data_IF_644926765459
#
_entry.id   IF_644926765459
#
_cell.length_a   1.000
_cell.length_b   1.000
_cell.length_c   1.000
_cell.angle_alpha   90.00
_cell.angle_beta   90.00
_cell.angle_gamma   90.00
#
_symmetry.space_group_name_H-M   'P 1'
#
loop_
_entity.id
_entity.type
_entity.pdbx_description
1 polymer ?
#
# COMPACT_ATOMS: atom_id res chain seq x y z
N UNK A 1 4.49 4.35 -5.43
CA UNK A 1 3.57 5.57 -6.40
C UNK A 1 4.38 6.56 -7.34
N UNK A 2 3.93 6.62 -9.12
CA UNK A 2 2.66 6.20 -9.31
C UNK A 2 2.92 4.40 -9.75
N UNK A 3 3.95 4.20 -9.89
CA UNK A 3 4.47 2.89 -11.02
C UNK A 3 3.69 1.51 -10.66
N UNK A 4 3.15 1.65 -8.97
CA UNK A 4 2.90 -0.01 -8.23
C UNK A 4 4.34 -0.85 -8.34
N UNK A 5 5.80 -0.48 -8.20
CA UNK A 5 6.38 -1.21 -8.09
C UNK A 5 6.15 -1.53 -6.44
N UNK A 6 6.65 -3.77 -6.28
CA UNK A 6 6.53 -4.08 -4.79
C UNK A 6 7.67 -4.22 -5.13
N UNK A 7 8.02 -4.24 -3.63
CA UNK A 7 9.00 -4.64 -2.77
C UNK A 7 8.99 -6.03 -1.66
N UNK A 8 9.67 -6.89 -1.51
CA UNK A 8 9.90 -8.05 -0.69
C UNK A 8 10.45 -7.34 0.82
N UNK A 9 9.64 -7.68 1.47
CA UNK A 9 9.66 -6.70 2.70
C UNK A 9 10.47 -7.74 3.43
N UNK A 10 10.33 -8.98 3.31
CA UNK A 10 11.00 -9.84 3.87
C UNK A 10 12.57 -10.11 3.75
N UNK A 11 12.50 -9.96 2.58
CA UNK A 11 14.07 -9.80 2.12
C UNK A 11 14.82 -8.26 2.42
N UNK A 12 13.77 -7.53 2.69
CA UNK A 12 14.94 -6.38 2.84
C UNK A 12 15.04 -6.13 4.55
N UNK A 13 14.19 -6.86 5.27
CA UNK A 13 14.26 -6.96 6.67
C UNK A 13 15.18 -8.12 7.10
N UNK A 14 15.81 -9.13 6.16
CA UNK A 14 16.82 -9.50 6.36
C UNK A 14 18.47 -9.11 5.99
N UNK A 15 18.23 -8.73 5.31
CA UNK A 15 19.60 -7.76 4.67
C UNK A 15 20.06 -6.77 5.69
N UNK A 16 18.77 -6.01 6.44
CA UNK A 16 18.58 -4.85 7.15
C UNK A 16 19.21 -5.38 8.73
N UNK A 17 18.93 -7.06 9.27
CA UNK A 17 19.22 -6.94 10.05
C UNK A 17 18.24 -6.44 11.42
N UNK A 18 19.02 -6.34 12.52
CA UNK A 18 18.97 -6.02 13.96
C UNK A 18 19.58 -4.00 13.61
N UNK A 19 20.50 -3.47 12.36
CA UNK A 19 21.15 -2.45 12.52
C UNK A 19 20.13 -1.30 12.15
N UNK A 20 19.53 -1.72 11.09
CA UNK A 20 18.60 -0.65 10.73
C UNK A 20 17.04 -0.90 10.92
N UNK A 21 16.58 0.51 11.12
CA UNK A 21 15.32 -0.07 11.35
C UNK A 21 14.26 -0.13 10.51
N UNK A 22 13.66 -0.24 9.82
CA UNK A 22 12.55 -0.83 8.80
C UNK A 22 11.17 -0.52 8.90
N UNK A 23 10.80 0.67 8.15
CA UNK A 23 9.54 1.43 8.41
C UNK A 23 9.27 0.69 6.96
N UNK A 24 7.85 0.35 6.66
CA UNK A 24 7.02 -0.12 5.64
C UNK A 24 5.76 1.18 5.67
N UNK A 25 5.65 1.98 4.30
CA UNK A 25 4.00 2.66 4.23
C UNK A 25 3.42 1.89 3.30
N UNK A 26 2.16 1.35 4.66
CA UNK A 26 1.45 0.21 3.86
C UNK A 26 0.06 1.31 3.72
N UNK A 27 0.30 2.62 3.40
CA UNK A 27 -1.07 3.33 2.83
C UNK A 27 -1.56 2.33 1.53
N UNK A 28 -1.23 2.05 0.53
CA UNK A 28 -1.54 1.78 -0.62
C UNK A 28 -2.76 0.00 -0.28
N UNK A 29 -1.78 -1.12 0.35
CA UNK A 29 -1.93 -2.13 0.61
C UNK A 29 -3.27 -2.00 1.30
N UNK A 30 -2.85 -1.12 2.67
CA UNK A 30 -3.89 -1.52 3.32
C UNK A 30 -3.34 -2.52 4.84
N UNK A 31 -3.97 -2.65 5.59
CA UNK A 31 -4.04 -3.72 6.91
C UNK A 31 -4.97 -4.83 6.16
N UNK A 32 -5.72 -4.63 5.49
CA UNK A 32 -6.15 -6.44 4.64
C UNK A 32 -5.55 -6.84 3.62
N UNK A 33 -4.54 -6.09 3.30
CA UNK A 33 -3.71 -6.88 1.79
C UNK A 33 -2.53 -6.72 2.06
N UNK A 34 -1.87 -6.31 3.46
CA UNK A 34 -0.90 -6.58 3.63
C UNK A 34 -0.42 -6.50 4.93
N UNK A 35 0.57 -7.53 6.16
CA UNK A 35 0.89 -7.04 7.40
C UNK A 35 2.40 -6.86 7.34
N UNK A 36 3.16 -5.95 7.17
CA UNK A 36 4.60 -5.55 7.01
C UNK A 36 5.10 -6.19 8.22
N UNK A 37 4.30 -6.02 9.76
CA UNK A 37 4.87 -6.95 10.80
C UNK A 37 4.72 -7.90 10.83
N UNK A 38 4.19 -8.74 10.27
CA UNK A 38 4.32 -10.21 10.05
C UNK A 38 5.47 -10.49 9.42
N UNK A 39 6.11 -9.59 8.43
CA UNK A 39 7.61 -9.91 7.58
C UNK A 39 8.57 -9.29 8.45
N UNK A 40 8.80 -8.85 9.44
CA UNK A 40 9.51 -8.35 10.47
C UNK A 40 9.63 -7.04 10.21
N UNK A 41 8.94 -6.25 9.55
CA UNK A 41 8.77 -5.17 10.13
C UNK A 41 8.82 -4.06 11.23
N UNK A 42 10.03 -3.49 11.85
CA UNK A 42 9.74 -2.62 12.95
C UNK A 42 8.26 -2.22 13.11
N UNK A 43 8.29 -0.86 12.10
CA UNK A 43 7.41 -0.35 12.15
C UNK A 43 6.53 -0.17 10.66
N UNK A 44 5.28 0.10 10.59
CA UNK A 44 4.37 0.55 9.89
C UNK A 44 3.57 1.61 9.97
N UNK A 45 3.41 2.67 9.02
CA UNK A 45 2.47 3.67 8.65
C UNK A 45 1.90 3.76 7.64
N UNK A 46 0.61 4.49 7.86
CA UNK A 46 -0.75 4.56 6.91
C UNK A 46 -0.91 6.35 6.75
N UNK A 47 -1.31 6.41 5.76
CA UNK A 47 -2.16 8.03 5.44
C UNK A 47 -3.54 7.57 5.76
N UNK A 48 -4.00 7.81 6.65
CA UNK A 48 -5.75 7.52 6.89
C UNK A 48 -6.45 8.46 6.54
N UNK A 49 -6.37 9.52 5.37
CA UNK A 49 -6.98 10.08 4.24
C UNK A 49 -7.34 9.48 3.69
N UNK A 50 -6.78 8.28 3.13
CA UNK A 50 -6.34 7.17 1.91
C UNK A 50 -7.89 6.53 1.99
N UNK A 51 -7.67 5.17 2.35
CA UNK A 51 -8.56 4.06 2.02
C UNK A 51 -8.86 3.76 3.89
N UNK A 52 -8.14 4.02 4.75
CA UNK A 52 -8.70 3.81 6.01
C UNK A 52 -10.16 4.83 6.33
N UNK A 53 -9.74 5.77 5.77
CA UNK A 53 -10.92 6.68 5.95
C UNK A 53 -12.23 6.55 5.22
N UNK A 54 -11.57 6.32 3.89
CA UNK A 54 -12.41 6.11 2.65
C UNK A 54 -13.17 6.45 1.84
N UNK A 55 -13.59 7.92 2.27
CA UNK A 55 -14.48 8.55 2.45
C UNK A 55 -14.66 10.00 1.62
N UNK A 56 -12.78 10.72 2.00
CA UNK A 56 -12.44 11.85 0.67
C UNK A 56 -13.01 12.87 2.07
N UNK A 57 -13.13 12.98 3.48
CA UNK A 57 -13.45 13.67 4.40
C UNK A 57 -12.75 13.84 5.65
N UNK A 58 -11.43 13.37 5.88
CA UNK A 58 -11.13 13.53 6.99
C UNK A 58 -9.30 13.27 6.23
N UNK A 59 -8.72 14.07 7.28
CA UNK A 59 -7.05 13.74 7.33
C UNK A 59 -6.56 13.35 8.88
N UNK A 60 -5.54 11.94 8.34
CA UNK A 60 -4.44 11.81 9.30
C UNK A 60 -3.47 10.98 9.22
N UNK A 61 -2.61 10.47 10.27
CA UNK A 61 -1.88 9.61 9.67
C UNK A 61 -1.89 8.45 11.22
N UNK A 62 -1.61 7.32 10.78
CA UNK A 62 -0.99 6.61 11.68
C UNK A 62 0.24 5.78 11.84
N UNK A 63 0.61 5.79 13.34
CA UNK A 63 2.22 5.07 13.14
C UNK A 63 1.92 3.86 13.84
N UNK A 64 2.60 2.73 13.62
CA UNK A 64 1.93 1.12 14.70
C UNK A 64 3.30 0.31 14.71
N UNK A 65 3.62 -0.19 15.91
CA UNK A 65 4.63 -1.11 16.05
C UNK A 65 5.09 -1.27 17.16
N UNK A 66 5.60 -1.88 17.80
CA UNK A 66 6.27 -2.57 19.04
C UNK A 66 5.93 -1.22 20.69
N UNK A 67 5.21 -1.56 21.42
CA UNK A 67 4.99 -0.88 22.28
C UNK A 67 5.53 0.21 23.17
N UNK A 68 6.54 -0.19 23.02
CA UNK A 68 7.73 0.66 23.90
C UNK A 68 8.19 1.53 22.95
N UNK A 69 8.19 1.43 21.84
CA UNK A 69 8.80 2.40 20.92
C UNK A 69 7.98 3.44 20.19
N UNK A 70 6.54 2.47 20.39
CA UNK A 70 5.64 3.92 19.91
C UNK A 70 5.57 4.69 21.10
N UNK A 71 5.82 4.11 22.59
CA UNK A 71 5.72 4.94 23.98
C UNK A 71 6.55 6.38 23.65
N UNK A 72 8.07 5.84 23.58
CA UNK A 72 9.07 6.80 23.39
C UNK A 72 8.96 7.74 22.15
N UNK A 73 8.53 6.76 20.84
CA UNK A 73 8.55 8.17 19.83
C UNK A 73 6.94 9.41 20.35
N UNK A 74 6.29 8.20 21.04
CA UNK A 74 4.96 10.03 21.45
C UNK A 74 5.55 10.51 22.64
N UNK A 75 6.20 10.03 23.40
CA UNK A 75 6.89 11.15 24.52
C UNK A 75 8.42 11.91 24.09
N UNK A 76 8.94 11.60 22.53
CA UNK A 76 10.00 12.12 22.62
C UNK A 76 10.18 12.87 21.37
N UNK A 77 8.55 12.79 20.81
CA UNK A 77 8.91 13.28 19.36
C UNK A 77 7.06 13.95 19.19
N UNK A 78 6.33 13.05 19.09
CA UNK A 78 4.99 13.51 19.01
C UNK A 78 4.27 14.49 20.00
N UNK A 79 4.71 14.69 20.97
CA UNK A 79 4.27 15.67 21.85
C UNK A 79 4.61 17.04 21.39
N UNK A 80 6.82 17.13 20.83
CA UNK A 80 6.84 18.41 20.81
C UNK A 80 6.84 18.94 19.37
N UNK A 81 6.35 18.05 18.27
CA UNK A 81 5.97 18.01 16.93
C UNK A 81 4.05 18.69 17.46
N UNK A 82 3.64 18.33 18.46
CA UNK A 82 2.37 18.78 18.03
C UNK A 82 0.97 18.20 16.93
N UNK A 83 1.86 16.92 16.11
CA UNK A 83 0.72 16.33 15.06
C UNK A 83 0.18 15.48 15.68
N UNK A 84 -1.15 15.96 16.57
CA UNK A 84 -1.96 15.22 17.17
C UNK A 84 -3.24 15.57 16.26
N UNK A 85 -3.62 13.71 16.55
CA UNK A 85 -5.67 13.99 15.56
C UNK A 85 -6.48 14.50 16.05
N UNK A 86 -7.14 15.74 15.78
CA UNK A 86 -8.52 15.61 16.09
C UNK A 86 -9.37 14.61 16.39
N UNK A 87 -10.55 14.43 17.46
CA UNK A 87 -10.92 13.33 17.91
C UNK A 87 -12.05 12.97 17.20
N UNK A 88 -12.66 14.10 16.41
CA UNK A 88 -13.96 14.41 15.33
C UNK A 88 -13.31 13.25 14.16
N UNK A 89 -11.89 13.62 13.49
CA UNK A 89 -10.94 12.99 12.51
C UNK A 89 -11.05 11.33 13.10
N UNK A 90 -10.65 11.17 13.52
CA UNK A 90 -10.53 10.11 14.67
C UNK A 90 -11.59 9.28 14.70
N UNK A 91 -12.98 9.76 14.71
CA UNK A 91 -14.05 8.89 14.89
C UNK A 91 -14.43 9.24 13.72
N UNK A 92 -14.16 10.23 12.65
CA UNK A 92 -14.54 9.48 11.13
C UNK A 92 -14.10 8.45 10.32
N UNK A 93 -12.48 8.31 10.53
CA UNK A 93 -11.71 7.19 10.79
C UNK A 93 -12.10 6.04 11.21
N UNK A 94 -12.81 5.85 12.53
CA UNK A 94 -13.10 4.40 12.85
C UNK A 94 -14.62 4.31 12.62
N UNK A 95 -15.29 5.63 11.82
CA UNK A 95 -16.47 4.81 10.68
C UNK A 95 -16.22 4.59 9.77
N UNK A 96 -15.07 4.71 8.97
CA UNK A 96 -14.48 3.90 7.87
C UNK A 96 -14.05 3.34 7.73
N UNK A 97 -13.29 2.51 9.06
CA UNK A 97 -12.54 1.10 9.25
C UNK A 97 -13.30 -0.19 9.01
N UNK A 98 -15.27 0.61 9.53
CA UNK A 98 -15.96 -0.54 9.76
C UNK A 98 -16.45 -1.21 8.45
N UNK A 99 -16.25 -0.31 7.35
CA UNK A 99 -16.55 -0.78 6.21
C UNK A 99 -14.64 -1.38 5.19
N UNK A 100 -14.11 -0.82 5.73
CA UNK A 100 -12.67 -1.11 5.14
C UNK A 100 -12.66 -2.77 4.23
N UNK A 101 -12.92 -3.93 4.85
CA UNK A 101 -12.83 -4.68 4.42
C UNK A 101 -13.14 -4.88 3.07
N UNK A 102 -14.68 -4.63 2.86
CA UNK A 102 -15.62 -4.88 1.61
C UNK A 102 -14.87 -3.83 1.19
N UNK A 103 -14.45 -2.71 1.42
CA UNK A 103 -13.99 -1.93 0.17
C UNK A 103 -13.06 -2.75 -0.66
N UNK A 104 -11.96 -3.08 0.03
CA UNK A 104 -10.99 -3.56 -0.31
C UNK A 104 -10.76 -5.10 -0.72
N UNK A 105 -12.42 -5.35 -0.88
CA UNK A 105 -12.55 -6.17 -1.78
C UNK A 105 -12.98 -6.03 -2.87
N UNK A 106 -14.01 -4.74 -2.82
CA UNK A 106 -14.76 -4.99 -4.09
C UNK A 106 -13.78 -3.70 -5.47
N UNK A 107 -12.82 -2.69 -4.53
CA UNK A 107 -12.20 -2.21 -5.47
C UNK A 107 -11.05 -2.90 -5.99
N UNK A 108 -10.84 -4.25 -5.93
CA UNK A 108 -9.49 -5.01 -6.05
C UNK A 108 -10.44 -5.72 -7.24
N UNK A 109 -11.54 -6.22 -7.08
CA UNK A 109 -12.33 -7.17 -8.41
C UNK A 109 -12.80 -5.99 -9.85
N UNK A 110 -12.68 -4.33 -9.06
CA UNK A 110 -13.26 -3.33 -9.93
C UNK A 110 -11.66 -3.10 -10.95
N UNK A 111 -10.52 -3.00 -9.70
CA UNK A 111 -9.14 -3.04 -10.05
C UNK A 111 -8.92 -3.77 -10.98
N UNK A 112 -8.76 -5.11 -10.88
CA UNK A 112 -8.59 -6.01 -11.82
C UNK A 112 -9.08 -5.61 -13.51
N UNK A 113 -10.85 -6.45 -12.74
CA UNK A 113 -11.64 -5.41 -14.50
C UNK A 113 -10.87 -4.60 -15.36
N UNK A 114 -11.43 -2.83 -14.39
CA UNK A 114 -10.19 -2.21 -15.35
C UNK A 114 -8.95 -2.23 -15.84
N UNK A 115 -7.91 -2.84 -15.03
CA UNK A 115 -6.89 -3.54 -15.81
C UNK A 115 -6.78 -4.56 -17.14
N UNK A 116 -7.63 -5.74 -16.84
CA UNK A 116 -7.54 -6.31 -18.08
C UNK A 116 -8.39 -5.51 -18.92
N UNK A 117 -9.31 -4.90 -19.18
CA UNK A 117 -9.97 -4.34 -20.43
C UNK A 117 -8.77 -3.16 -20.66
N UNK A 118 -7.77 -2.28 -19.47
CA UNK A 118 -6.81 -1.57 -20.46
C UNK A 118 -5.50 -2.13 -20.72
N UNK A 119 -5.50 -3.67 -20.27
CA UNK A 119 -4.41 -4.21 -20.89
C UNK A 119 -4.35 -4.29 -22.23
N UNK A 120 -5.93 -4.60 -22.63
CA UNK A 120 -5.74 -5.32 -24.45
C UNK A 120 -6.70 -4.55 -25.38
N UNK A 121 -6.40 -3.01 -24.69
CA UNK A 121 -6.77 -1.87 -25.23
C UNK A 121 -5.94 -1.01 -26.81
N UNK A 122 -6.05 -1.17 -27.60
CA UNK A 122 -4.86 -0.93 -28.61
C UNK A 122 -4.27 0.43 -28.53
N UNK A 123 -4.43 1.74 -27.75
CA UNK A 123 -4.45 2.71 -27.57
C UNK A 123 -3.41 2.94 -26.02
N UNK A 124 -3.44 1.53 -25.75
CA UNK A 124 -2.68 1.41 -24.39
C UNK A 124 -1.54 1.09 -24.18
N UNK A 125 0.13 1.33 -24.01
CA UNK A 125 1.35 0.51 -24.32
C UNK A 125 1.42 -0.47 -22.84
N UNK A 126 0.84 0.36 -21.85
CA UNK A 126 1.42 -0.52 -20.71
C UNK A 126 0.44 0.02 -19.25
N UNK A 127 0.29 -1.40 -18.90
CA UNK A 127 -1.07 -1.31 -17.65
C UNK A 127 0.21 -2.08 -16.49
N UNK A 128 0.01 -0.95 -15.20
CA UNK A 128 0.94 -1.21 -14.52
C UNK A 128 -0.22 -1.63 -13.31
N UNK A 129 -0.48 -3.04 -13.04
CA UNK A 129 -1.51 -3.25 -12.08
C UNK A 129 -0.74 -4.75 -11.23
N UNK A 130 -0.18 -4.85 -10.20
CA UNK A 130 0.07 -5.97 -9.03
C UNK A 130 -0.35 -7.07 -9.37
N UNK A 131 -1.72 -7.73 -9.85
CA UNK A 131 -2.19 -8.86 -10.33
C UNK A 131 -2.14 -9.29 -11.75
N UNK A 132 -2.27 -8.43 -12.47
CA UNK A 132 -1.59 -8.85 -13.96
C UNK A 132 -0.05 -9.52 -14.60
N UNK A 133 -0.49 -10.80 -14.90
CA UNK A 133 0.60 -11.48 -15.07
C UNK A 133 1.44 -11.08 -16.06
N UNK A 134 1.32 -10.03 -16.83
CA UNK A 134 2.02 -9.55 -17.54
C UNK A 134 2.83 -8.42 -17.21
N UNK A 135 2.59 -8.24 -15.99
CA UNK A 135 3.85 -7.19 -14.95
C UNK A 135 4.82 -8.07 -14.82
N UNK A 136 6.03 -7.18 -14.82
CA UNK A 136 7.14 -7.57 -14.54
C UNK A 136 7.65 -7.87 -13.10
N UNK A 137 6.86 -7.64 -11.57
CA UNK A 137 6.87 -7.59 -10.75
C UNK A 137 6.18 -9.00 -10.26
N UNK A 138 4.68 -9.02 -11.15
CA UNK A 138 4.22 -10.86 -11.31
C UNK A 138 5.06 -11.65 -11.83
N UNK A 139 5.72 -11.56 -12.35
CA UNK A 139 6.29 -11.93 -13.03
C UNK A 139 7.63 -12.74 -12.01
N UNK A 140 8.61 -11.79 -11.64
CA UNK A 140 9.24 -11.49 -10.67
C UNK A 140 9.02 -12.62 -9.30
N UNK A 141 7.98 -12.37 -8.87
CA UNK A 141 7.50 -13.30 -7.79
C UNK A 141 6.89 -14.04 -7.87
N UNK A 142 6.29 -14.69 -9.04
CA UNK A 142 6.19 -15.82 -8.74
C UNK A 142 6.80 -16.87 -9.22
N UNK A 143 8.67 -16.61 -9.51
CA UNK A 143 9.71 -17.00 -9.26
C UNK A 143 10.38 -17.54 -7.83
N UNK A 144 9.86 -16.86 -6.87
CA UNK A 144 10.80 -16.23 -5.78
C UNK A 144 9.93 -16.52 -4.32
N UNK A 145 8.37 -16.03 -4.52
CA UNK A 145 7.41 -16.97 -3.25
C UNK A 145 6.38 -16.98 -3.63
N UNK A 146 5.99 -18.42 -3.07
CA UNK A 146 4.65 -19.51 -3.41
C UNK A 146 3.82 -18.55 -2.75
N UNK A 147 3.82 -17.85 -1.48
CA UNK A 147 2.76 -17.37 -0.56
C UNK A 147 2.78 -15.99 -0.98
N UNK A 148 3.25 -14.95 -1.80
CA UNK A 148 2.78 -13.49 -1.89
C UNK A 148 2.13 -13.66 -3.08
N UNK A 149 2.08 -14.42 -4.03
CA UNK A 149 1.20 -14.49 -5.03
C UNK A 149 -0.28 -14.58 -4.80
N UNK A 150 -1.19 -15.13 -3.94
CA UNK A 150 -2.10 -15.07 -3.92
C UNK A 150 -2.43 -13.55 -3.40
N UNK A 151 -1.93 -13.15 -2.57
CA UNK A 151 -1.93 -11.45 -1.83
C UNK A 151 -1.87 -10.67 -3.37
N UNK A 152 -1.19 -10.82 -4.18
CA UNK A 152 -1.15 -9.77 -5.22
C UNK A 152 -1.89 -9.52 -6.39
N UNK A 153 -3.12 -10.29 -6.39
CA UNK A 153 -4.44 -10.71 -7.36
C UNK A 153 -5.49 -9.89 -7.31
N UNK A 154 -5.21 -9.33 -5.50
CA UNK A 154 -6.46 -8.42 -4.99
C UNK A 154 -5.57 -6.72 -4.55
N UNK A 155 -5.05 -6.48 -5.35
CA UNK A 155 -4.70 -4.72 -5.50
C UNK A 155 -5.43 -3.77 -6.43
N UNK A 156 -5.19 -2.57 -6.38
CA UNK A 156 -6.50 -1.83 -6.28
C UNK A 156 -6.58 -0.92 -7.45
N UNK A 157 -5.08 -0.44 -7.25
CA UNK A 157 -4.74 1.03 -8.27
C UNK A 157 -4.11 0.18 -9.42
N UNK A 158 -4.58 0.69 -11.03
CA UNK A 158 -4.26 1.08 -11.93
C UNK A 158 -3.72 2.08 -12.69
N UNK A 159 -2.58 2.02 -13.04
CA UNK A 159 -1.89 2.90 -13.90
C UNK A 159 -1.70 2.35 -15.53
N UNK A 160 -2.13 3.18 -15.97
CA UNK A 160 -2.00 2.80 -17.82
C UNK A 160 -1.35 4.19 -18.52
N UNK A 161 -0.24 3.73 -19.33
CA UNK A 161 0.65 4.58 -19.85
C UNK A 161 0.32 4.30 -21.59
N UNK A 162 -0.13 5.80 -22.36
CA UNK A 162 -0.22 5.97 -23.56
C UNK A 162 1.20 6.42 -24.00
N UNK A 163 1.23 5.53 -25.08
CA UNK A 163 2.31 6.00 -26.06
C UNK A 163 2.83 7.98 -26.66
N UNK A 164 3.47 7.86 -25.91
CA UNK A 164 3.95 9.25 -26.22
C UNK A 164 4.20 8.97 -27.75
N UNK A 165 3.62 9.75 -28.97
CA UNK A 165 4.22 10.15 -30.05
C UNK A 165 5.30 10.84 -29.88
N UNK A 166 6.84 10.35 -29.92
CA UNK A 166 8.25 11.11 -29.88
C UNK A 166 8.97 10.29 -30.63
N UNK A 167 8.22 10.45 -32.03
CA UNK A 167 9.19 10.80 -33.27
C UNK A 167 10.24 12.43 -32.73
N UNK A 168 10.95 12.21 -32.06
CA UNK A 168 12.09 12.65 -32.41
C UNK A 168 13.56 12.11 -32.43
N UNK A 169 13.80 12.13 -33.87
CA UNK A 169 14.68 11.98 -34.71
C UNK A 169 16.31 12.00 -33.68
#
# INVERSE_FOLDING_TARGET
>A
NPTLKVIDIKRIVDICGDKVKVVVDNTFATPILQRPLEFGADIVIHSMTKYLGGHGDTIGGIVVGRSDYIEDLKENTAIDVGACLSPFNGWLVLRGIKTLFLRIIHHSENGMKVAKFLNDHPRVERVMYPGLESTPVMRSLRTRCSSTVEWLRSRFLVVARRERDCSIT
#
